data_IF_092392885128
#
_entry.id   IF_092392885128
#
_cell.length_a   1.000
_cell.length_b   1.000
_cell.length_c   1.000
_cell.angle_alpha   90.00
_cell.angle_beta   90.00
_cell.angle_gamma   90.00
#
_symmetry.space_group_name_H-M   'P 1'
#
loop_
_entity.id
_entity.type
_entity.pdbx_description
1 polymer ?
#
# COMPACT_ATOMS: atom_id res chain seq x y z
N UNK A 1 2.48 -13.68 -0.41
CA UNK A 1 3.27 -12.49 -0.38
C UNK A 1 3.90 -11.39 0.55
N UNK A 2 2.67 -11.02 1.29
CA UNK A 2 2.86 -10.04 2.97
C UNK A 2 3.06 -11.12 3.89
N UNK A 3 3.06 -12.35 3.96
CA UNK A 3 3.22 -12.94 5.14
C UNK A 3 5.20 -12.92 5.55
N UNK A 4 6.02 -13.03 4.23
CA UNK A 4 7.26 -13.47 4.54
C UNK A 4 8.12 -11.57 4.95
N UNK A 5 7.38 -10.52 4.71
CA UNK A 5 8.18 -9.38 4.80
C UNK A 5 7.76 -9.28 6.34
N UNK A 6 6.72 -9.72 7.33
CA UNK A 6 6.09 -9.60 8.55
C UNK A 6 7.34 -10.33 9.34
N UNK A 7 7.77 -11.36 8.98
CA UNK A 7 9.17 -12.05 9.90
C UNK A 7 10.41 -11.54 10.12
N UNK A 8 10.74 -10.51 9.67
CA UNK A 8 11.88 -10.17 8.97
C UNK A 8 12.03 -8.37 10.19
N UNK A 9 11.33 -8.10 10.43
CA UNK A 9 10.98 -6.73 11.61
C UNK A 9 11.79 -6.88 12.78
N UNK A 10 12.64 -6.73 13.10
CA UNK A 10 13.61 -6.76 14.65
C UNK A 10 12.57 -5.93 15.22
N UNK A 11 11.82 -4.80 15.23
CA UNK A 11 10.76 -3.97 15.97
C UNK A 11 9.78 -3.68 15.47
N UNK A 12 8.48 -3.35 16.54
CA UNK A 12 7.32 -2.62 15.80
C UNK A 12 7.26 -2.03 15.51
N UNK A 13 8.21 -1.16 15.51
CA UNK A 13 7.88 0.20 15.15
C UNK A 13 8.44 0.28 13.71
N UNK A 14 9.73 -0.76 13.36
CA UNK A 14 10.43 -0.68 12.72
C UNK A 14 9.26 -1.33 11.41
N UNK A 15 8.77 -2.26 11.90
CA UNK A 15 7.51 -3.17 10.96
C UNK A 15 6.74 -1.86 10.50
N UNK A 16 5.96 -0.94 11.85
CA UNK A 16 4.87 0.19 10.94
C UNK A 16 5.74 1.57 10.01
N UNK A 17 6.95 1.86 10.45
CA UNK A 17 7.57 2.60 9.75
C UNK A 17 7.66 2.28 8.44
N UNK A 18 8.39 0.79 7.95
CA UNK A 18 8.27 0.39 6.18
C UNK A 18 6.67 -0.01 5.76
N UNK A 19 5.77 -0.11 6.75
CA UNK A 19 4.51 -0.19 6.11
C UNK A 19 4.35 1.13 5.68
N UNK A 20 4.16 2.12 6.06
CA UNK A 20 4.05 3.82 6.09
C UNK A 20 4.73 3.87 4.95
N UNK A 21 5.86 3.80 4.45
CA UNK A 21 6.85 3.61 3.33
C UNK A 21 6.00 2.91 1.94
N UNK A 22 6.14 1.63 2.50
CA UNK A 22 4.94 0.93 1.32
C UNK A 22 3.70 1.58 0.91
N UNK A 23 2.96 2.45 2.06
CA UNK A 23 2.07 2.76 1.79
C UNK A 23 2.09 4.26 0.68
N UNK A 24 3.20 4.97 1.10
CA UNK A 24 3.65 6.37 0.10
C UNK A 24 4.02 5.95 -0.85
N UNK A 25 4.89 4.79 -1.76
CA UNK A 25 5.08 4.36 -2.77
C UNK A 25 3.83 3.61 -3.41
N UNK A 26 3.15 3.13 -3.26
CA UNK A 26 1.32 2.61 -3.51
C UNK A 26 0.90 3.91 -3.99
N UNK A 27 0.85 4.87 -3.26
CA UNK A 27 0.34 6.37 -3.68
C UNK A 27 0.95 7.30 -4.61
N UNK A 28 1.79 7.20 -5.20
CA UNK A 28 2.59 7.40 -5.82
C UNK A 28 2.52 6.76 -6.94
N UNK A 29 2.49 5.56 -7.00
CA UNK A 29 2.15 4.80 -8.48
C UNK A 29 0.70 4.96 -8.69
N UNK A 30 -0.39 4.93 -8.24
CA UNK A 30 -1.15 5.30 -8.52
C UNK A 30 -1.52 6.75 -9.16
N UNK A 31 -0.74 7.83 -8.67
CA UNK A 31 -0.33 8.93 -9.45
C UNK A 31 -0.05 8.96 -10.69
N UNK A 32 1.02 7.78 -10.30
CA UNK A 32 1.91 7.05 -12.21
C UNK A 32 0.39 6.63 -13.40
N UNK A 33 -0.20 5.64 -12.43
CA UNK A 33 -1.33 5.42 -13.41
C UNK A 33 -2.32 6.49 -14.02
N UNK A 34 -2.36 7.11 -13.08
CA UNK A 34 -3.58 8.12 -13.63
C UNK A 34 -3.20 9.07 -14.81
N UNK A 35 -1.76 9.37 -14.20
CA UNK A 35 -0.84 10.16 -15.34
C UNK A 35 -0.91 9.16 -16.80
N UNK A 36 -0.85 7.89 -16.69
CA UNK A 36 -0.78 7.08 -17.92
C UNK A 36 -1.90 7.37 -18.56
N UNK A 37 -3.16 7.47 -18.15
CA UNK A 37 -4.52 7.23 -18.80
C UNK A 37 -5.06 8.85 -19.06
N UNK A 38 -4.27 9.50 -18.30
CA UNK A 38 -4.41 11.31 -19.21
C UNK A 38 -3.59 11.61 -20.05
N UNK A 39 -2.03 10.80 -19.68
CA UNK A 39 -1.54 11.32 -21.39
C UNK A 39 -2.07 10.37 -22.78
N UNK A 40 -3.36 9.06 -22.38
CA UNK A 40 -3.70 7.80 -23.51
C UNK A 40 -2.06 7.39 -23.50
N UNK A 41 -1.01 6.97 -22.82
CA UNK A 41 -0.30 6.57 -23.40
C UNK A 41 -0.59 4.75 -23.61
N UNK A 42 -1.83 4.14 -22.89
CA UNK A 42 -1.70 2.79 -23.03
C UNK A 42 -3.51 2.86 -23.50
N UNK A 43 -3.96 2.31 -24.45
CA UNK A 43 -4.97 1.93 -25.46
C UNK A 43 -5.16 0.18 -24.90
N UNK A 44 -6.39 0.38 -24.92
CA UNK A 44 -7.74 1.40 -24.33
C UNK A 44 -7.65 1.38 -22.97
N UNK A 45 -7.79 2.69 -22.48
CA UNK A 45 -7.49 3.31 -20.99
C UNK A 45 -8.21 1.93 -20.06
N UNK A 46 -9.38 1.52 -20.57
CA UNK A 46 -9.92 0.62 -19.74
C UNK A 46 -9.22 -1.09 -18.96
N UNK A 47 -7.77 -1.12 -19.64
CA UNK A 47 -6.93 -1.87 -19.23
C UNK A 47 -6.29 -1.72 -17.74
N UNK A 48 -6.52 0.04 -17.84
CA UNK A 48 -5.85 0.46 -16.15
C UNK A 48 -6.54 1.02 -15.08
N UNK A 49 -7.81 0.38 -15.40
CA UNK A 49 -9.09 0.64 -14.75
C UNK A 49 -9.20 -0.44 -13.63
N UNK A 50 -8.95 -2.16 -13.74
CA UNK A 50 -8.62 -2.86 -12.93
C UNK A 50 -7.24 -2.42 -12.19
N UNK A 51 -6.51 -2.37 -12.70
CA UNK A 51 -5.19 -1.87 -11.79
C UNK A 51 -4.81 -0.84 -10.86
N UNK A 52 -5.80 0.11 -11.36
CA UNK A 52 -5.96 1.05 -10.57
C UNK A 52 -7.04 0.95 -9.01
N UNK A 53 -8.14 -0.38 -9.42
CA UNK A 53 -9.12 -0.31 -8.49
C UNK A 53 -7.85 -1.61 -7.36
N UNK A 54 -7.45 -2.14 -7.67
CA UNK A 54 -6.15 -2.91 -6.85
C UNK A 54 -5.31 -2.54 -6.09
N UNK A 55 -4.79 -1.69 -6.57
CA UNK A 55 -4.20 -0.29 -6.15
C UNK A 55 -4.79 0.22 -5.00
N UNK A 56 -6.41 0.88 -5.24
CA UNK A 56 -6.86 0.54 -4.08
C UNK A 56 -7.20 0.02 -3.26
N UNK A 57 -6.87 -1.44 -3.15
CA UNK A 57 -7.96 -2.48 -2.32
C UNK A 57 -5.86 -2.53 -1.46
N UNK A 58 -4.89 -2.73 -2.42
CA UNK A 58 -3.91 -2.29 -1.55
C UNK A 58 -3.54 -1.77 -0.71
N UNK A 59 -3.91 -0.49 -0.61
CA UNK A 59 -3.77 0.41 -0.02
C UNK A 59 -4.63 0.57 1.30
N UNK A 60 -5.70 -0.13 0.72
CA UNK A 60 -6.82 -0.14 1.98
C UNK A 60 -6.03 -1.07 3.06
N UNK A 61 -5.84 -2.74 2.42
CA UNK A 61 -5.08 -3.40 3.43
C UNK A 61 -4.18 -2.89 4.32
N UNK A 62 -2.98 -2.30 3.80
CA UNK A 62 -1.89 -1.46 4.24
C UNK A 62 -2.31 -0.89 5.39
N UNK A 63 -3.25 0.04 5.15
CA UNK A 63 -3.86 1.45 6.37
C UNK A 63 -4.75 0.12 7.07
N UNK A 64 -5.21 -0.54 7.16
CA UNK A 64 -5.75 -1.78 8.15
C UNK A 64 -4.85 -2.20 8.82
N UNK A 65 -3.67 -2.57 8.49
CA UNK A 65 -2.45 -3.45 8.95
C UNK A 65 -1.81 -2.85 9.55
N UNK A 66 -1.46 -1.13 8.92
CA UNK A 66 -1.31 0.07 10.58
C UNK A 66 -1.85 -0.17 11.11
N UNK A 67 -3.13 0.13 11.21
CA UNK A 67 -3.80 0.42 12.46
C UNK A 67 -4.10 -0.72 13.25
N UNK A 68 -3.75 -1.60 13.07
CA UNK A 68 -3.95 -2.96 13.77
C UNK A 68 -2.52 -3.29 14.49
N UNK A 69 -1.87 -2.93 13.66
CA UNK A 69 -0.57 -2.88 14.68
C UNK A 69 -0.24 -1.68 15.21
N UNK A 70 -0.77 -0.87 15.00
CA UNK A 70 -0.61 0.45 16.02
C UNK A 70 -1.57 0.21 17.47
N UNK A 71 -2.94 -0.34 17.15
CA UNK A 71 -3.57 -0.77 18.29
C UNK A 71 -3.24 -1.88 18.84
N UNK A 72 -2.68 -2.92 18.72
CA UNK A 72 -2.17 -3.71 19.88
C UNK A 72 -0.65 -3.57 20.15
N UNK A 73 -0.19 -2.30 19.89
CA UNK A 73 0.68 -1.76 20.85
C UNK A 73 0.70 -1.14 22.34
N UNK A 74 -0.96 -0.35 22.08
CA UNK A 74 -1.62 0.33 22.96
C UNK A 74 -2.22 -0.51 24.22
N UNK A 75 -2.13 -2.20 24.46
CA UNK A 75 -2.86 -2.94 24.77
C UNK A 75 -1.50 -3.72 26.19
N UNK A 76 -0.59 -2.67 26.07
CA UNK A 76 0.63 -3.89 26.41
C UNK A 76 1.02 -2.66 27.70
N UNK A 77 0.80 -1.51 28.08
CA UNK A 77 1.40 -0.31 28.75
C UNK A 77 0.47 -0.57 29.64
#
# INVERSE_FOLDING_TARGET
>A
FAVRIIRAAESRSDFIHKLKICLKELREARIWLIIIVKTNLIKPPSKLEPLINENNELISIFVASIKTAEQQGAKTS
#
